data_IF_993373614452
#
_entry.id   IF_993373614452
#
_cell.length_a   1.000
_cell.length_b   1.000
_cell.length_c   1.000
_cell.angle_alpha   90.00
_cell.angle_beta   90.00
_cell.angle_gamma   90.00
#
_symmetry.space_group_name_H-M   'P 1'
#
loop_
_entity.id
_entity.type
_entity.pdbx_description
1 polymer ?
#
# COMPACT_ATOMS: atom_id res chain seq x y z
N UNK A 1 -11.31 3.06 4.83
CA UNK A 1 -11.37 1.51 5.94
C UNK A 1 -11.20 1.10 6.68
N UNK A 2 -11.61 0.23 7.93
CA UNK A 2 -11.11 -0.13 9.47
C UNK A 2 -10.46 -1.64 9.53
N UNK A 3 -9.46 -1.41 10.17
CA UNK A 3 -9.21 -3.12 10.60
C UNK A 3 -8.10 -3.94 9.42
N UNK A 4 -7.49 -4.87 10.08
CA UNK A 4 -6.63 -5.38 8.99
C UNK A 4 -7.02 -7.16 9.14
N UNK A 5 -7.11 -7.71 8.04
CA UNK A 5 -7.17 -9.57 8.36
C UNK A 5 -5.49 -9.90 7.86
N UNK A 6 -4.39 -9.21 7.82
CA UNK A 6 -2.83 -9.81 7.71
C UNK A 6 -2.67 -10.51 9.00
N UNK A 7 -2.85 -9.97 9.83
CA UNK A 7 -1.79 -11.13 11.47
C UNK A 7 -0.53 -10.81 11.00
N UNK A 8 0.18 -9.96 10.47
CA UNK A 8 1.61 -9.79 10.40
C UNK A 8 2.52 -10.24 11.65
N UNK A 9 3.00 -10.83 12.35
CA UNK A 9 3.46 -11.62 13.35
C UNK A 9 4.14 -10.44 14.51
N UNK A 10 4.46 -9.22 13.88
CA UNK A 10 4.81 -7.79 14.55
C UNK A 10 3.61 -6.95 15.16
N UNK A 11 2.63 -6.88 14.57
CA UNK A 11 1.55 -5.98 14.52
C UNK A 11 0.34 -6.77 15.55
N UNK A 12 0.70 -5.42 16.20
CA UNK A 12 -1.25 -5.49 17.33
C UNK A 12 -2.35 -5.17 16.77
N UNK A 13 -2.23 -4.38 15.49
CA UNK A 13 -3.33 -4.32 14.75
C UNK A 13 -4.82 -4.95 15.00
N UNK A 14 -4.70 -6.01 13.93
CA UNK A 14 -5.84 -6.91 13.61
C UNK A 14 -6.95 -6.85 15.33
N UNK A 15 -5.80 -7.69 16.23
CA UNK A 15 -6.21 -7.51 17.78
C UNK A 15 -6.75 -6.00 18.41
N UNK A 16 -6.91 -4.73 17.84
CA UNK A 16 -7.03 -3.47 18.23
C UNK A 16 -8.02 -2.58 17.27
N UNK A 17 -8.11 -2.92 16.08
CA UNK A 17 -8.73 -2.67 15.43
C UNK A 17 -9.65 -3.32 14.65
N UNK A 18 -9.45 -4.95 14.83
CA UNK A 18 -10.69 -5.82 14.59
C UNK A 18 -10.36 -6.00 12.84
N UNK A 19 -11.51 -6.91 12.55
CA UNK A 19 -11.51 -7.62 11.17
C UNK A 19 -11.70 -6.04 9.67
N UNK A 20 -10.90 -6.25 8.81
CA UNK A 20 -11.46 -5.43 8.07
C UNK A 20 -12.70 -4.52 7.70
N UNK A 21 -13.37 -3.76 7.84
CA UNK A 21 -14.07 -3.20 6.95
C UNK A 21 -14.51 -2.12 6.22
N UNK A 22 -14.70 -2.16 4.69
CA UNK A 22 -14.85 -1.08 3.52
C UNK A 22 -15.88 0.06 4.39
N UNK A 23 -16.17 1.01 4.08
CA UNK A 23 -17.26 1.67 3.46
C UNK A 23 -17.83 1.41 2.37
N UNK A 24 -19.00 1.58 2.28
CA UNK A 24 -19.42 1.78 0.64
C UNK A 24 -19.13 3.23 -0.10
N UNK A 25 -18.91 2.51 -1.33
CA UNK A 25 -18.28 3.40 -2.40
C UNK A 25 -19.51 4.87 -2.64
N UNK A 26 -20.57 4.72 -2.11
CA UNK A 26 -21.82 5.87 -2.53
C UNK A 26 -20.92 6.99 -1.36
N UNK A 27 -21.02 6.60 -0.05
CA UNK A 27 -20.22 7.12 1.00
C UNK A 27 -19.50 7.82 0.61
N UNK A 28 -18.06 7.33 0.50
CA UNK A 28 -16.85 7.79 -0.01
C UNK A 28 -16.86 8.70 -0.92
N UNK A 29 -17.69 8.73 -2.02
CA UNK A 29 -17.76 9.08 -3.14
C UNK A 29 -18.65 10.83 -2.60
N UNK A 30 -19.59 10.57 -1.81
CA UNK A 30 -20.56 11.56 -1.32
C UNK A 30 -19.57 12.92 -0.35
N UNK A 31 -18.87 12.33 0.93
CA UNK A 31 -17.98 12.51 1.44
C UNK A 31 -16.43 13.78 0.75
N UNK A 32 -16.06 12.99 -0.32
CA UNK A 32 -15.26 13.53 -1.61
C UNK A 32 -15.77 15.05 -1.71
N UNK A 33 -17.01 14.76 -2.86
CA UNK A 33 -17.99 15.81 -3.48
C UNK A 33 -17.93 17.11 -2.34
N UNK A 34 -17.86 16.36 -1.03
CA UNK A 34 -18.56 17.62 -0.31
C UNK A 34 -17.21 18.29 0.38
N UNK A 35 -16.04 17.77 0.35
CA UNK A 35 -14.59 18.00 0.81
C UNK A 35 -13.86 19.12 -0.77
N UNK A 36 -14.30 18.61 -1.73
CA UNK A 36 -13.89 19.43 -3.23
C UNK A 36 -14.89 20.52 -2.86
N UNK A 37 -16.24 20.47 -2.70
CA UNK A 37 -16.81 22.30 -2.57
C UNK A 37 -16.39 23.29 -1.24
N UNK A 38 -16.00 22.04 -0.78
CA UNK A 38 -15.49 22.97 0.60
C UNK A 38 -14.30 23.52 0.09
N UNK A 39 -13.51 23.22 -0.56
CA UNK A 39 -12.06 24.05 -1.91
C UNK A 39 -10.58 23.09 -1.12
N UNK A 40 -10.77 21.74 -0.41
CA UNK A 40 -9.85 20.76 -0.05
C UNK A 40 -9.26 20.67 -1.61
N UNK A 41 -8.03 20.58 -1.12
CA UNK A 41 -7.13 20.29 -2.98
C UNK A 41 -6.17 19.20 -2.69
N UNK A 42 -6.17 18.37 -1.03
CA UNK A 42 -5.15 17.60 -1.27
C UNK A 42 -6.10 16.37 -0.51
N UNK A 43 -6.77 15.40 -0.78
CA UNK A 43 -7.82 14.15 0.21
C UNK A 43 -6.96 13.15 -0.15
N UNK A 44 -6.57 12.38 1.03
CA UNK A 44 -6.03 11.16 1.12
C UNK A 44 -7.09 10.47 1.59
N UNK A 45 -7.09 9.14 0.35
CA UNK A 45 -7.94 8.01 1.89
C UNK A 45 -6.89 6.98 2.83
N UNK A 46 -6.96 6.81 3.65
CA UNK A 46 -6.66 5.93 4.83
C UNK A 46 -7.48 4.95 5.39
N UNK A 47 -6.80 4.02 5.37
CA UNK A 47 -6.87 2.35 6.03
C UNK A 47 -5.72 1.99 6.55
N UNK A 48 -6.01 0.67 7.19
CA UNK A 48 -5.06 -0.49 7.44
C UNK A 48 -4.14 -1.31 6.79
N UNK A 49 -5.31 -1.28 5.58
CA UNK A 49 -4.78 -1.57 4.28
C UNK A 49 -5.37 -1.75 3.22
N UNK A 50 -5.46 -0.36 2.58
CA UNK A 50 -6.25 0.20 1.85
C UNK A 50 -6.35 -0.86 0.44
N UNK A 51 -5.44 -1.43 -0.15
CA UNK A 51 -5.50 -2.22 -0.79
C UNK A 51 -6.81 -3.26 -1.07
N UNK A 52 -6.96 -3.91 0.44
CA UNK A 52 -7.65 -4.70 0.55
C UNK A 52 -9.46 -4.09 0.41
N UNK A 53 -9.40 -3.10 -0.01
CA UNK A 53 -10.80 -2.43 -0.04
C UNK A 53 -11.72 -3.14 -0.82
N UNK A 54 -13.01 -3.44 -0.39
CA UNK A 54 -14.06 -3.79 -1.57
C UNK A 54 -13.98 -5.26 -1.08
N UNK A 55 -13.23 -6.23 -0.78
CA UNK A 55 -13.20 -7.37 -0.84
C UNK A 55 -14.89 -7.81 0.20
N UNK A 56 -14.79 -7.00 1.21
CA UNK A 56 -16.08 -7.42 2.20
C UNK A 56 -17.12 -7.32 2.04
N UNK A 57 -17.70 -6.50 0.94
CA UNK A 57 -18.95 -5.69 0.37
C UNK A 57 -19.58 -6.82 -0.19
N UNK A 58 -18.92 -7.45 -1.33
CA UNK A 58 -19.48 -8.38 -1.71
C UNK A 58 -19.94 -7.80 -3.22
N UNK A 59 -19.72 -6.60 -3.70
CA UNK A 59 -19.67 -5.68 -5.04
C UNK A 59 -19.25 -5.78 -6.07
N UNK A 60 -18.27 -6.40 -6.32
CA UNK A 60 -17.31 -6.62 -7.13
C UNK A 60 -16.33 -5.62 -7.88
N UNK A 61 -16.51 -4.18 -6.87
CA UNK A 61 -15.49 -3.24 -6.93
C UNK A 61 -13.93 -3.05 -5.78
N UNK A 62 -13.13 -2.98 -6.37
CA UNK A 62 -11.91 -3.33 -5.58
C UNK A 62 -11.21 -1.46 -5.65
N UNK A 63 -10.30 -1.37 -4.56
CA UNK A 63 -8.99 -0.08 -4.45
C UNK A 63 -8.90 1.04 -5.73
N UNK A 64 -8.62 0.01 -7.17
CA UNK A 64 -8.53 0.62 -7.93
C UNK A 64 -9.89 1.46 -8.83
N UNK A 65 -10.90 0.57 -8.81
CA UNK A 65 -12.55 1.15 -9.08
C UNK A 65 -12.67 2.51 -8.59
N UNK A 66 -12.43 2.20 -7.04
CA UNK A 66 -13.11 3.59 -6.25
C UNK A 66 -11.98 4.46 -6.56
N UNK A 67 -10.69 4.25 -6.59
CA UNK A 67 -9.84 5.32 -7.06
C UNK A 67 -10.03 5.99 -8.30
N UNK A 68 -10.23 5.77 -9.41
CA UNK A 68 -10.31 5.68 -10.77
C UNK A 68 -12.04 6.81 -10.78
N UNK A 69 -13.25 6.59 -9.82
CA UNK A 69 -14.24 7.25 -10.00
C UNK A 69 -14.19 8.53 -9.16
N UNK A 70 -13.47 8.58 -8.07
CA UNK A 70 -13.27 9.43 -7.17
C UNK A 70 -11.73 10.48 -8.21
N UNK A 71 -11.35 10.00 -9.02
CA UNK A 71 -10.57 10.46 -9.69
C UNK A 71 -11.03 11.55 -10.84
N UNK A 72 -12.01 11.03 -11.24
CA UNK A 72 -13.12 11.55 -12.10
C UNK A 72 -14.28 12.65 -12.40
N UNK A 73 -14.34 12.89 -10.52
CA UNK A 73 -14.77 14.03 -9.74
C UNK A 73 -14.41 15.39 -10.19
N UNK A 74 -15.15 16.03 -10.68
CA UNK A 74 -15.08 17.18 -11.38
C UNK A 74 -14.42 18.23 -10.13
N UNK A 75 -13.28 19.20 -10.62
CA UNK A 75 -12.46 19.77 -9.59
C UNK A 75 -11.02 19.75 -9.75
N UNK A 76 -10.39 20.51 -9.22
CA UNK A 76 -8.66 20.33 -8.96
C UNK A 76 -8.54 20.14 -7.86
N UNK A 77 -7.90 18.62 -7.86
CA UNK A 77 -7.64 18.31 -5.99
C UNK A 77 -6.41 17.24 -6.91
N UNK A 78 -5.30 16.69 -5.52
CA UNK A 78 -4.91 15.66 -5.91
C UNK A 78 -5.54 14.80 -4.67
N UNK A 79 -5.28 13.54 -5.29
CA UNK A 79 -6.07 12.01 -4.82
C UNK A 79 -4.83 11.40 -4.23
N UNK A 80 -4.87 10.80 -2.96
CA UNK A 80 -3.66 10.15 -2.56
C UNK A 80 -4.09 9.05 -1.69
N UNK A 81 -3.62 8.24 -1.02
CA UNK A 81 -3.72 7.09 -0.41
C UNK A 81 -2.80 6.47 0.47
N UNK A 82 -3.20 6.21 1.82
CA UNK A 82 -1.73 5.93 2.54
C UNK A 82 -1.87 3.89 2.98
N UNK A 83 -0.85 3.40 3.45
CA UNK A 83 -1.07 2.15 4.27
C UNK A 83 -1.46 0.93 3.56
N UNK A 84 -0.36 0.74 2.43
CA UNK A 84 -0.56 -0.41 1.28
C UNK A 84 -0.21 -1.84 2.37
N UNK A 85 -0.22 -2.98 1.73
CA UNK A 85 0.16 -4.42 1.82
C UNK A 85 0.41 -4.76 0.30
N UNK A 86 1.83 -5.24 0.26
CA UNK A 86 2.54 -5.95 -1.14
C UNK A 86 1.24 -6.81 -1.81
N UNK A 87 1.06 -7.72 -0.80
CA UNK A 87 -0.02 -8.91 -1.24
C UNK A 87 -1.30 -8.57 -2.10
N UNK A 88 -1.48 -7.10 -1.58
CA UNK A 88 -2.88 -6.44 -2.50
C UNK A 88 -2.74 -5.62 -3.01
N UNK A 89 -1.31 -5.41 -3.73
CA UNK A 89 -1.18 -4.46 -4.96
C UNK A 89 -1.46 -5.32 -5.93
N UNK A 90 -2.07 -4.63 -7.04
CA UNK A 90 -2.41 -5.14 -7.87
C UNK A 90 -1.53 -4.12 -9.41
N UNK A 91 -1.45 -4.71 -10.21
CA UNK A 91 -1.06 -4.02 -11.26
C UNK A 91 -2.38 -3.17 -11.91
N UNK A 92 -3.28 -3.15 -11.56
CA UNK A 92 -4.77 -2.99 -11.69
C UNK A 92 -4.60 -1.12 -11.49
N UNK A 93 -4.46 -1.33 -10.22
CA UNK A 93 -3.69 -0.37 -9.24
C UNK A 93 -2.66 0.67 -9.90
N UNK A 94 -1.46 0.09 -10.05
CA UNK A 94 -0.70 0.67 -11.20
C UNK A 94 -1.08 1.44 -12.15
N UNK A 95 -2.02 0.70 -12.72
CA UNK A 95 -2.32 0.86 -14.34
C UNK A 95 -3.22 2.55 -13.94
N UNK A 96 -4.04 2.18 -12.59
CA UNK A 96 -5.22 3.12 -12.73
C UNK A 96 -4.63 4.36 -12.06
N UNK A 97 -3.68 4.52 -11.05
CA UNK A 97 -2.25 5.59 -10.86
C UNK A 97 -1.90 6.27 -12.28
N UNK A 98 -1.22 5.34 -13.03
CA UNK A 98 -0.48 6.30 -14.25
C UNK A 98 -1.70 6.66 -15.56
N UNK A 99 -2.74 6.21 -15.37
CA UNK A 99 -4.29 6.89 -16.19
C UNK A 99 -4.84 8.04 -15.65
N UNK A 100 -4.93 8.56 -14.16
CA UNK A 100 -5.22 9.27 -13.96
C UNK A 100 -4.51 10.69 -13.28
N UNK A 101 -4.61 11.84 -13.65
CA UNK A 101 -3.67 12.76 -13.46
C UNK A 101 -3.82 13.32 -11.95
N UNK A 102 -5.03 13.08 -11.72
CA UNK A 102 -5.33 13.65 -10.00
C UNK A 102 -5.08 12.62 -8.93
N UNK A 103 -4.53 11.64 -9.54
CA UNK A 103 -4.14 10.40 -8.64
C UNK A 103 -2.49 10.84 -8.74
N UNK A 104 -1.88 11.33 -6.82
CA UNK A 104 -0.45 11.42 -7.00
C UNK A 104 0.23 10.28 -7.50
N UNK A 105 1.15 10.11 -8.04
CA UNK A 105 2.17 9.22 -8.60
C UNK A 105 3.13 8.64 -7.20
N UNK A 106 2.81 8.69 -6.07
CA UNK A 106 3.04 8.11 -4.89
C UNK A 106 2.30 6.59 -4.40
N UNK A 107 3.40 5.39 -4.51
CA UNK A 107 3.27 4.74 -3.46
C UNK A 107 3.94 4.36 -2.05
N UNK A 108 3.45 4.26 -1.23
CA UNK A 108 3.69 3.67 -0.07
C UNK A 108 3.66 2.48 -0.20
N UNK A 109 4.65 1.11 -0.12
CA UNK A 109 4.29 -0.22 -0.39
C UNK A 109 5.64 -0.43 0.69
N UNK A 110 5.02 -1.04 1.26
CA UNK A 110 5.95 -1.61 2.67
C UNK A 110 6.33 -2.91 2.67
N UNK A 111 7.85 -3.65 2.27
CA UNK A 111 8.00 -4.35 1.61
C UNK A 111 8.82 -5.52 2.93
N UNK A 112 9.39 -4.99 4.34
CA UNK A 112 9.50 -5.12 5.50
C UNK A 112 11.21 -5.84 5.66
N UNK A 113 10.98 -7.16 4.42
CA UNK A 113 12.40 -7.46 4.80
C UNK A 113 12.45 -8.00 2.76
N UNK A 114 13.65 -8.29 2.87
CA UNK A 114 14.19 -8.47 1.55
C UNK A 114 14.48 -10.56 1.05
N UNK A 115 14.13 -11.04 2.56
CA UNK A 115 14.23 -12.89 2.12
C UNK A 115 12.92 -13.47 2.80
N UNK A 116 12.70 -14.21 1.72
CA UNK A 116 11.64 -15.12 1.69
C UNK A 116 11.12 -15.93 2.93
N UNK A 117 12.28 -16.42 3.82
CA UNK A 117 11.88 -16.81 5.11
C UNK A 117 11.54 -16.11 6.53
N UNK A 118 12.47 -14.92 6.37
CA UNK A 118 11.79 -14.00 7.01
C UNK A 118 10.10 -13.31 6.67
N UNK A 119 10.18 -13.09 5.68
CA UNK A 119 8.61 -12.71 5.46
C UNK A 119 7.55 -13.63 5.65
N UNK A 120 8.08 -14.91 5.65
CA UNK A 120 7.11 -15.92 5.71
C UNK A 120 7.45 -15.95 7.30
N UNK A 121 7.98 -15.51 8.30
CA UNK A 121 7.86 -15.64 9.95
C UNK A 121 7.11 -14.20 10.00
N UNK A 122 7.33 -13.49 9.52
CA UNK A 122 6.56 -12.21 9.50
C UNK A 122 5.22 -12.64 9.04
N UNK A 123 4.84 -13.33 9.12
CA UNK A 123 3.27 -13.78 8.63
C UNK A 123 3.34 -12.77 6.88
N UNK A 124 3.63 -12.43 6.28
CA UNK A 124 4.06 -12.03 4.95
C UNK A 124 3.77 -12.68 3.68
N UNK A 125 2.31 -12.43 3.38
CA UNK A 125 1.85 -13.55 1.82
C UNK A 125 2.74 -12.93 0.94
N UNK A 126 3.21 -13.23 0.70
CA UNK A 126 4.14 -12.41 -0.69
C UNK A 126 5.56 -12.65 -0.32
N UNK A 127 6.10 -13.30 -2.17
CA UNK A 127 8.07 -12.95 -2.00
C UNK A 127 9.04 -11.94 -2.19
N UNK A 128 9.97 -12.24 -2.17
CA UNK A 128 11.00 -11.17 -2.97
C UNK A 128 10.62 -10.96 -4.37
N UNK A 129 10.44 -12.13 -5.43
CA UNK A 129 10.05 -11.75 -6.38
C UNK A 129 9.23 -11.27 -6.65
N UNK A 130 7.87 -11.66 -5.91
CA UNK A 130 6.68 -10.74 -6.34
C UNK A 130 6.56 -9.63 -5.82
N UNK A 131 7.03 -9.17 -4.91
CA UNK A 131 7.59 -7.68 -4.55
C UNK A 131 8.40 -7.04 -5.52
N UNK A 132 9.72 -7.37 -6.11
CA UNK A 132 10.22 -7.02 -7.09
C UNK A 132 9.49 -6.46 -8.37
N UNK A 133 9.10 -7.50 -9.07
CA UNK A 133 8.20 -7.74 -9.98
C UNK A 133 6.84 -6.61 -10.49
N UNK A 134 6.49 -5.95 -8.81
CA UNK A 134 5.29 -5.07 -8.85
C UNK A 134 5.99 -3.40 -8.60
N UNK A 135 7.37 -3.50 -8.05
CA UNK A 135 7.94 -2.39 -7.78
C UNK A 135 8.58 -2.03 -9.36
N UNK A 136 9.36 -3.07 -10.31
CA UNK A 136 9.91 -2.39 -10.99
C UNK A 136 8.53 -2.69 -12.22
N UNK A 137 7.57 -2.93 -12.13
CA UNK A 137 6.00 -2.69 -13.13
C UNK A 137 6.02 -1.30 -13.16
N UNK A 138 5.77 -0.52 -11.28
CA UNK A 138 5.07 0.61 -11.37
C UNK A 138 6.27 1.27 -11.78
N UNK A 139 7.47 1.36 -11.59
CA UNK A 139 8.61 2.18 -12.30
C UNK A 139 8.65 1.92 -13.81
N UNK A 140 8.51 1.31 -14.46
CA UNK A 140 8.17 0.96 -16.00
C UNK A 140 7.26 1.91 -16.93
N UNK A 141 6.05 1.60 -16.07
CA UNK A 141 4.85 2.19 -16.15
C UNK A 141 4.43 4.08 -16.01
N UNK A 142 5.16 4.62 -14.83
CA UNK A 142 5.28 5.97 -14.08
C UNK A 142 6.60 5.89 -13.71
N UNK A 143 7.80 6.13 -15.10
CA UNK A 143 9.27 6.87 -14.40
C UNK A 143 9.33 7.82 -13.38
N UNK A 144 8.14 8.76 -13.26
CA UNK A 144 7.98 9.42 -12.00
C UNK A 144 7.61 9.12 -10.79
N UNK A 145 7.64 7.69 -10.55
CA UNK A 145 6.86 6.97 -9.36
C UNK A 145 7.71 7.68 -7.96
N UNK A 146 7.20 8.07 -7.45
CA UNK A 146 7.32 8.09 -5.53
C UNK A 146 7.55 6.76 -5.18
N UNK A 147 8.37 5.91 -4.67
CA UNK A 147 8.27 4.77 -4.06
C UNK A 147 8.81 4.85 -2.72
N UNK A 148 7.96 4.57 -1.97
CA UNK A 148 8.30 4.69 -0.17
C UNK A 148 8.16 3.60 0.10
N UNK A 149 9.07 3.24 1.33
CA UNK A 149 8.56 1.56 1.82
C UNK A 149 9.53 1.69 3.21
N UNK A 150 8.37 0.80 4.23
CA UNK A 150 9.33 0.44 5.89
C UNK A 150 10.30 -0.93 5.64
N UNK A 151 11.09 -0.95 6.34
CA UNK A 151 11.89 -2.18 6.60
C UNK A 151 11.87 -2.27 8.40
N UNK A 152 12.21 -3.81 8.38
CA UNK A 152 12.39 -3.97 10.79
C UNK A 152 13.36 -4.91 9.69
N UNK A 153 14.21 -4.48 10.88
CA UNK A 153 15.82 -4.88 10.45
C UNK A 153 16.13 -6.11 11.81
N UNK A 154 16.37 -7.06 12.09
CA UNK A 154 16.96 -7.92 13.16
C UNK A 154 15.84 -8.58 13.97
N UNK A 155 14.81 -9.23 12.94
CA UNK A 155 13.64 -9.46 13.23
C UNK A 155 14.41 -11.01 13.92
N UNK A 156 13.41 -11.92 15.43
CA UNK A 156 14.02 -12.67 15.57
C UNK A 156 14.52 -13.85 14.90
N UNK A 157 15.78 -14.37 14.83
CA UNK A 157 16.13 -15.69 14.13
C UNK A 157 16.58 -14.80 12.22
N UNK A 158 16.83 -14.03 12.13
CA UNK A 158 17.56 -13.80 10.84
C UNK A 158 18.49 -12.93 11.30
N UNK A 159 19.45 -13.96 10.15
CA UNK A 159 20.81 -13.88 9.65
C UNK A 159 21.65 -12.91 9.32
N UNK A 160 22.99 -12.62 9.14
CA UNK A 160 23.43 -11.59 8.25
C UNK A 160 22.90 -12.15 6.70
N UNK A 161 23.12 -13.27 6.32
CA UNK A 161 22.99 -13.57 5.00
C UNK A 161 21.63 -12.71 4.64
N UNK A 162 20.44 -13.33 5.46
CA UNK A 162 19.26 -12.25 5.44
C UNK A 162 18.92 -11.51 4.84
N UNK A 163 19.60 -10.69 6.13
CA UNK A 163 19.90 -9.10 5.88
C UNK A 163 20.44 -8.12 4.95
N UNK A 164 21.41 -8.89 4.26
CA UNK A 164 21.95 -8.48 3.29
C UNK A 164 21.20 -9.45 1.88
N UNK A 165 20.42 -9.97 1.77
CA UNK A 165 18.97 -9.75 0.97
C UNK A 165 18.66 -8.60 1.36
N UNK A 166 18.21 -8.54 2.57
CA UNK A 166 17.50 -6.99 2.33
C UNK A 166 18.13 -5.79 1.86
N UNK A 167 19.32 -5.42 2.19
CA UNK A 167 19.98 -4.71 1.49
C UNK A 167 19.83 -4.73 -0.43
N UNK A 168 20.45 -5.77 -0.70
CA UNK A 168 20.63 -5.78 -1.90
C UNK A 168 19.02 -5.35 -2.85
N UNK A 169 18.10 -6.29 -2.15
CA UNK A 169 16.46 -5.50 -2.52
C UNK A 169 16.26 -3.91 -2.55
N UNK A 170 16.92 -3.54 -1.44
CA UNK A 170 16.90 -2.14 -1.55
C UNK A 170 17.93 -1.30 -2.66
N UNK A 171 19.11 -1.77 -2.67
CA UNK A 171 19.42 -1.36 -4.30
C UNK A 171 18.70 -1.42 -5.65
N UNK A 172 18.49 -2.56 -5.53
CA UNK A 172 17.45 -2.96 -6.79
C UNK A 172 16.49 -1.95 -7.17
N UNK A 173 15.85 -1.92 -6.10
CA UNK A 173 14.19 -0.89 -6.10
C UNK A 173 14.60 0.28 -6.12
N UNK A 174 15.90 0.97 -5.49
CA UNK A 174 15.91 2.70 -5.19
C UNK A 174 14.85 3.46 -4.74
N UNK A 175 14.65 2.80 -3.48
CA UNK A 175 13.38 3.80 -3.11
C UNK A 175 13.50 5.42 -2.83
N UNK A 176 12.92 6.00 -2.88
CA UNK A 176 12.77 7.26 -2.79
C UNK A 176 12.80 8.02 -1.57
N UNK A 177 12.02 7.63 -0.76
CA UNK A 177 12.35 7.31 1.01
C UNK A 177 12.09 5.85 2.01
N UNK A 178 12.62 5.91 2.60
CA UNK A 178 12.59 3.99 3.37
C UNK A 178 12.57 4.82 5.18
N UNK A 179 11.62 4.09 5.91
CA UNK A 179 11.40 4.09 6.88
C UNK A 179 11.83 2.82 7.87
N UNK A 180 12.64 2.95 8.31
CA UNK A 180 13.91 1.64 8.77
C UNK A 180 13.91 1.39 10.47
N UNK A 181 13.58 0.19 10.86
CA UNK A 181 13.03 -0.12 12.33
C UNK A 181 14.02 -1.15 12.58
N UNK A 182 14.88 -1.19 13.72
CA UNK A 182 15.03 -2.00 14.49
C UNK A 182 13.55 -2.63 14.79
N UNK A 183 13.62 -4.47 15.28
CA UNK A 183 13.14 -4.75 15.86
C UNK A 183 12.80 -4.73 17.12
N UNK A 184 11.77 -4.78 17.62
CA UNK A 184 11.65 -4.72 19.33
C UNK A 184 10.22 -5.25 19.75
N UNK A 185 10.08 -5.86 20.63
CA UNK A 185 9.29 -7.08 21.31
C UNK A 185 8.18 -6.25 21.92
#
# INVERSE_FOLDING_TARGET
MYGCNNFCSYCIVPYVRGRERSRRPEEILAEVKELIAAGYKDITLLGQNVNSYGKDLGLGVDFADLMAEIAQLPGEFWLRFMTSHPKDASKKLFDTIAKYPKIAKQFHLPFQSGNDRVLKAMNRHYTREEYLKLAHYGREIMPDLVLTSDVIVGFPGETEEEFEDTISLIEDVRYDALFTFIFSP
#
